data_IF_460409078680
#
_entry.id   IF_460409078680
#
_cell.length_a   1.000
_cell.length_b   1.000
_cell.length_c   1.000
_cell.angle_alpha   90.00
_cell.angle_beta   90.00
_cell.angle_gamma   90.00
#
_symmetry.space_group_name_H-M   'P 1'
#
loop_
_entity.id
_entity.type
_entity.pdbx_description
1 polymer ?
#
# COMPACT_ATOMS: atom_id res chain seq x y z
N UNK A 1 9.15 -38.31 5.84
CA UNK A 1 8.26 -38.10 6.45
C UNK A 1 8.47 -36.32 7.28
N UNK A 2 9.60 -36.91 8.19
CA UNK A 2 9.56 -35.48 8.50
C UNK A 2 10.18 -34.16 7.72
N UNK A 3 11.30 -35.03 6.98
CA UNK A 3 12.15 -33.82 5.88
C UNK A 3 11.25 -33.31 4.76
N UNK A 4 10.07 -34.62 4.38
CA UNK A 4 9.21 -33.86 3.65
C UNK A 4 8.12 -32.31 3.99
N UNK A 5 7.96 -32.67 5.25
CA UNK A 5 6.77 -31.57 5.85
C UNK A 5 7.81 -30.36 6.06
N UNK A 6 8.84 -30.56 6.61
CA UNK A 6 9.59 -29.40 6.78
C UNK A 6 10.10 -28.59 4.92
N UNK A 7 10.37 -29.65 4.50
CA UNK A 7 10.28 -28.57 3.12
C UNK A 7 9.07 -28.04 2.50
N UNK A 8 8.11 -28.70 2.67
CA UNK A 8 6.68 -28.18 2.46
C UNK A 8 6.36 -26.48 2.99
N UNK A 9 6.53 -26.36 4.47
CA UNK A 9 6.38 -25.29 5.48
C UNK A 9 7.59 -23.91 4.97
N UNK A 10 8.89 -24.60 4.79
CA UNK A 10 9.50 -23.09 3.96
C UNK A 10 9.03 -23.43 3.00
N UNK A 11 8.70 -24.13 1.79
CA UNK A 11 8.19 -23.28 0.69
C UNK A 11 6.50 -22.55 0.68
N UNK A 12 5.84 -22.67 1.51
CA UNK A 12 4.67 -22.00 2.23
C UNK A 12 5.35 -20.10 2.55
N UNK A 13 6.01 -20.64 3.69
CA UNK A 13 7.20 -19.45 4.14
C UNK A 13 7.22 -18.60 3.03
N UNK A 14 8.37 -18.97 2.07
CA UNK A 14 9.33 -18.20 1.16
C UNK A 14 7.94 -17.01 -0.39
N UNK A 15 6.85 -18.44 0.15
CA UNK A 15 5.85 -17.35 -1.23
C UNK A 15 5.46 -16.58 -0.16
N UNK A 16 5.11 -16.45 1.15
CA UNK A 16 4.61 -15.21 2.01
C UNK A 16 5.27 -14.38 2.12
N UNK A 17 6.81 -14.44 2.18
CA UNK A 17 7.73 -13.35 2.35
C UNK A 17 8.35 -12.77 1.03
N UNK A 18 7.99 -13.36 -0.05
CA UNK A 18 8.37 -12.49 -1.36
C UNK A 18 6.59 -11.82 -1.88
N UNK A 19 5.65 -12.12 -1.42
CA UNK A 19 4.12 -11.39 -1.70
C UNK A 19 4.92 -10.23 -0.86
N UNK A 20 5.09 -10.18 1.02
CA UNK A 20 5.35 -9.07 1.52
C UNK A 20 6.59 -7.88 0.91
N UNK A 21 7.28 -8.53 0.44
CA UNK A 21 8.46 -7.81 -0.19
C UNK A 21 8.11 -6.63 -1.48
N UNK A 22 7.63 -7.74 -2.49
CA UNK A 22 6.37 -6.88 -3.38
C UNK A 22 5.80 -5.50 -2.66
N UNK A 23 4.77 -5.39 -1.64
CA UNK A 23 4.04 -4.11 -0.96
C UNK A 23 5.15 -3.72 -0.20
N UNK A 24 6.20 -4.23 0.28
CA UNK A 24 7.35 -2.57 1.03
C UNK A 24 7.50 -2.30 -0.10
N UNK A 25 8.11 -2.83 -1.44
CA UNK A 25 8.81 -1.85 -2.42
C UNK A 25 7.97 -1.02 -2.98
N UNK A 26 6.32 -1.26 -3.06
CA UNK A 26 5.81 -0.58 -3.81
C UNK A 26 5.26 0.51 -2.77
N UNK A 27 5.19 0.27 -1.00
CA UNK A 27 5.19 1.40 -0.21
C UNK A 27 6.05 2.11 -0.36
N UNK A 28 7.41 1.97 -0.09
CA UNK A 28 8.57 2.29 -0.21
C UNK A 28 8.67 3.55 -1.37
N UNK A 29 8.53 2.91 -2.76
CA UNK A 29 8.73 3.51 -4.22
C UNK A 29 7.95 5.19 -4.04
N UNK A 30 5.67 4.81 -3.30
CA UNK A 30 5.60 5.82 -3.33
C UNK A 30 5.78 6.82 -2.36
N UNK A 31 6.07 6.06 -1.34
CA UNK A 31 6.40 7.47 -0.03
C UNK A 31 7.53 8.25 -0.57
N UNK A 32 8.95 7.47 -1.46
CA UNK A 32 9.44 8.31 -1.57
C UNK A 32 9.44 9.56 -2.84
N UNK A 33 8.68 8.90 -3.10
CA UNK A 33 8.32 10.16 -4.21
C UNK A 33 7.58 11.78 -3.93
N UNK A 34 6.29 10.83 -2.72
CA UNK A 34 5.58 12.03 -2.15
C UNK A 34 6.57 12.79 -1.45
N UNK A 35 7.74 12.17 -0.01
CA UNK A 35 9.36 12.90 -0.06
C UNK A 35 9.67 14.06 -0.88
N UNK A 36 10.14 13.43 -1.70
CA UNK A 36 10.56 14.60 -2.77
C UNK A 36 9.82 15.56 -3.23
N UNK A 37 8.14 15.20 -3.95
CA UNK A 37 7.58 15.76 -4.55
C UNK A 37 7.62 17.06 -3.68
N UNK A 38 6.65 17.07 -2.23
CA UNK A 38 6.31 17.13 -1.00
C UNK A 38 7.34 18.23 -0.56
N UNK A 39 8.61 18.05 -0.23
CA UNK A 39 9.52 18.48 0.25
C UNK A 39 9.34 17.54 2.53
N UNK A 40 8.92 16.90 2.58
CA UNK A 40 8.41 15.93 3.75
C UNK A 40 9.87 15.57 4.57
N UNK A 41 9.79 15.85 5.92
CA UNK A 41 10.38 15.45 6.70
C UNK A 41 10.68 14.05 6.66
N UNK A 42 11.78 13.72 7.60
CA UNK A 42 12.00 11.95 7.73
C UNK A 42 10.50 11.34 9.00
N UNK A 43 10.58 11.97 9.83
CA UNK A 43 9.07 11.71 10.79
C UNK A 43 7.54 11.76 9.51
N UNK A 44 7.43 12.82 8.87
CA UNK A 44 6.31 12.64 7.92
C UNK A 44 6.91 11.54 7.20
N UNK A 45 7.69 11.04 6.15
CA UNK A 45 8.14 10.40 5.33
C UNK A 45 7.49 8.77 6.07
N UNK A 46 8.03 8.52 7.11
CA UNK A 46 7.79 7.28 8.06
C UNK A 46 6.46 7.27 7.91
N UNK A 47 5.76 8.56 8.24
CA UNK A 47 4.24 8.07 8.52
C UNK A 47 3.04 7.89 7.62
N UNK A 48 4.21 8.42 6.20
CA UNK A 48 3.58 8.29 5.33
C UNK A 48 4.00 6.93 4.79
N UNK A 49 4.79 6.49 4.79
CA UNK A 49 5.04 5.02 4.12
C UNK A 49 4.70 4.29 4.91
N UNK A 50 3.84 3.98 6.07
CA UNK A 50 3.37 3.09 6.93
C UNK A 50 2.01 3.26 6.46
N UNK A 51 1.43 4.54 6.27
CA UNK A 51 0.09 4.71 5.62
C UNK A 51 -0.13 4.12 4.04
N UNK A 52 0.62 4.54 3.28
CA UNK A 52 0.84 3.59 2.35
C UNK A 52 1.15 1.81 2.12
N UNK A 53 1.93 1.53 3.00
CA UNK A 53 2.15 0.12 3.47
C UNK A 53 0.36 -0.46 3.43
N UNK A 54 -0.09 -0.30 5.02
CA UNK A 54 -1.52 -0.67 4.76
C UNK A 54 -2.33 -0.60 3.88
N UNK A 55 -2.14 0.38 2.79
CA UNK A 55 -3.40 0.71 1.95
C UNK A 55 -3.10 -0.59 0.47
N UNK A 56 -2.00 -0.77 0.81
CA UNK A 56 -1.25 -2.12 -0.28
C UNK A 56 -1.89 -3.42 0.57
N UNK A 57 -1.42 -3.55 1.38
CA UNK A 57 -1.89 -4.76 1.72
C UNK A 57 -3.59 -4.51 2.20
N UNK A 58 -4.07 -3.91 2.41
CA UNK A 58 -5.62 -4.09 2.26
C UNK A 58 -6.12 -4.24 0.90
N UNK A 59 -5.78 -3.37 -0.16
CA UNK A 59 -5.98 -3.59 -1.38
C UNK A 59 -6.15 -5.09 -1.85
N UNK A 60 -4.90 -5.90 -1.30
CA UNK A 60 -4.58 -7.13 -1.54
C UNK A 60 -5.54 -7.94 -1.10
N UNK A 61 -5.79 -7.88 -0.11
CA UNK A 61 -6.68 -8.45 1.03
C UNK A 61 -8.45 -8.41 0.11
N UNK A 62 -8.40 -6.66 -0.26
CA UNK A 62 -9.97 -7.14 -1.14
C UNK A 62 -9.97 -7.54 -2.24
N UNK A 63 -9.03 -7.72 -3.13
CA UNK A 63 -8.74 -8.73 -4.51
C UNK A 63 -8.83 -10.23 -4.01
N UNK A 64 -8.31 -10.45 -3.07
CA UNK A 64 -8.83 -11.82 -2.99
C UNK A 64 -9.82 -12.01 -2.36
N UNK A 65 -10.04 -11.27 -1.65
CA UNK A 65 -11.61 -11.73 -0.66
C UNK A 65 -12.72 -11.46 -2.13
N UNK A 66 -12.58 -10.72 -3.19
CA UNK A 66 -13.84 -10.56 -3.82
C UNK A 66 -13.51 -10.68 -5.24
N UNK A 67 -12.64 -11.78 -5.51
CA UNK A 67 -12.18 -12.08 -6.84
C UNK A 67 -13.37 -12.45 -8.14
N UNK A 68 -13.80 -13.00 -7.29
CA UNK A 68 -15.21 -13.84 -7.92
C UNK A 68 -16.66 -13.00 -7.59
N UNK A 69 -16.51 -11.61 -7.60
CA UNK A 69 -17.02 -10.51 -7.70
C UNK A 69 -16.78 -9.37 -7.68
N UNK A 70 -16.72 -9.29 -8.94
CA UNK A 70 -16.16 -7.61 -9.10
C UNK A 70 -16.84 -6.49 -9.19
N UNK A 71 -18.03 -6.21 -8.65
CA UNK A 71 -19.37 -5.10 -8.78
C UNK A 71 -18.21 -4.85 -6.99
N UNK A 72 -18.45 -5.67 -6.27
CA UNK A 72 -17.92 -5.41 -4.40
C UNK A 72 -16.52 -5.54 -4.79
N UNK A 73 -15.40 -5.98 -5.22
CA UNK A 73 -14.17 -5.57 -5.30
C UNK A 73 -14.38 -4.07 -5.38
N UNK A 74 -14.79 -3.50 -6.42
CA UNK A 74 -14.46 -2.50 -6.89
C UNK A 74 -14.90 -1.34 -5.70
N UNK A 75 -16.25 -1.58 -5.28
CA UNK A 75 -17.01 -0.91 -4.07
C UNK A 75 -16.03 -0.74 -3.26
N UNK A 76 -15.45 -1.70 -2.69
CA UNK A 76 -14.68 -1.75 -1.64
C UNK A 76 -13.42 -1.32 -1.74
N UNK A 77 -12.59 -1.25 -2.73
CA UNK A 77 -11.31 -1.04 -3.09
C UNK A 77 -11.65 1.10 -3.34
N UNK A 78 -12.86 1.51 -3.74
CA UNK A 78 -13.22 2.59 -3.63
C UNK A 78 -13.49 3.32 -2.40
N UNK A 79 -13.57 2.55 -1.61
CA UNK A 79 -13.74 2.59 0.00
C UNK A 79 -12.74 2.99 0.53
N UNK A 80 -11.56 2.05 -0.06
CA UNK A 80 -10.21 2.08 0.59
C UNK A 80 -9.31 3.12 -0.10
N UNK A 81 -10.13 3.48 -1.61
CA UNK A 81 -9.33 4.99 -1.91
C UNK A 81 -9.54 5.95 -1.11
N UNK A 82 -11.06 5.92 -0.42
CA UNK A 82 -11.52 7.00 0.11
C UNK A 82 -10.75 7.49 1.88
N UNK A 83 -10.89 6.70 2.25
CA UNK A 83 -9.67 6.12 3.77
C UNK A 83 -8.59 6.47 3.49
N UNK A 84 -7.63 6.18 2.28
CA UNK A 84 -6.49 6.58 2.25
C UNK A 84 -6.21 8.15 2.15
N UNK A 85 -6.87 8.86 1.26
CA UNK A 85 -7.17 10.55 1.03
C UNK A 85 -7.26 11.33 2.05
N UNK A 86 -7.83 10.22 2.95
CA UNK A 86 -8.59 11.04 4.41
C UNK A 86 -7.27 11.17 5.26
N UNK A 87 -6.67 10.40 5.17
CA UNK A 87 -5.49 9.81 6.25
C UNK A 87 -4.44 10.23 5.92
N UNK A 88 -3.92 10.24 4.76
CA UNK A 88 -2.87 11.07 3.64
C UNK A 88 -3.25 12.93 4.64
N UNK A 89 -4.68 13.53 3.81
CA UNK A 89 -4.95 14.50 4.32
C UNK A 89 -4.79 14.91 6.05
N UNK A 90 -5.15 14.24 6.88
CA UNK A 90 -4.62 14.51 7.93
C UNK A 90 -3.46 14.37 8.36
N UNK A 91 -1.80 13.56 7.63
CA UNK A 91 -0.43 13.67 8.14
C UNK A 91 -0.42 15.23 7.29
N UNK A 92 -1.16 15.36 5.81
CA UNK A 92 0.07 16.26 5.10
C UNK A 92 -0.49 17.83 5.01
N UNK A 93 -1.78 17.38 5.25
CA UNK A 93 -2.93 18.74 4.76
C UNK A 93 -3.43 19.44 3.54
N UNK A 94 -4.24 20.22 3.36
CA UNK A 94 -4.98 20.53 2.05
C UNK A 94 -4.25 20.75 1.36
N UNK A 95 -2.79 21.95 1.41
CA UNK A 95 -2.17 22.49 0.59
C UNK A 95 -0.89 21.42 -0.16
N UNK A 96 -0.38 20.22 0.73
CA UNK A 96 0.56 19.49 0.36
C UNK A 96 -0.17 18.05 -0.67
N UNK A 97 -1.69 18.15 -0.41
CA UNK A 97 -2.91 17.18 -0.92
C UNK A 97 -3.02 17.57 -2.53
N UNK A 98 -3.08 18.80 -2.63
CA UNK A 98 -3.36 19.34 -3.50
C UNK A 98 -2.03 19.39 -4.30
N UNK A 99 -0.63 19.88 -3.78
CA UNK A 99 0.10 19.40 -4.80
C UNK A 99 0.47 18.13 -5.40
N UNK A 100 0.06 17.23 -4.25
CA UNK A 100 0.20 15.48 -4.71
C UNK A 100 -0.85 15.19 -5.90
N UNK A 101 -2.00 15.80 -5.79
CA UNK A 101 -2.86 15.63 -7.24
C UNK A 101 -2.12 16.12 -8.16
N UNK A 102 -1.96 17.47 -8.16
CA UNK A 102 -1.23 18.18 -9.41
C UNK A 102 -0.08 17.30 -9.97
N UNK A 103 0.66 16.76 -9.16
CA UNK A 103 2.00 16.33 -9.35
C UNK A 103 1.05 14.58 -10.51
N UNK A 104 0.51 14.05 -10.06
CA UNK A 104 -0.01 13.24 -10.41
C UNK A 104 -0.40 12.99 -11.52
N UNK A 105 -1.48 13.92 -11.64
CA UNK A 105 -2.08 14.36 -13.07
C UNK A 105 -1.12 14.87 -14.25
N UNK A 106 0.35 15.43 -13.88
CA UNK A 106 1.25 15.89 -14.64
C UNK A 106 2.61 14.50 -15.45
N UNK A 107 2.02 13.36 -14.62
CA UNK A 107 2.80 12.15 -14.93
C UNK A 107 2.14 11.24 -15.83
#
# INVERSE_FOLDING_TARGET
>A
MTILYVLFFSLTFSLSVYSQDGLIDRAKKISDEMTMVLSLDEETSEKIYHIQLKRFIDAQKIRTTFKNDKPMMRAELKKLQNRLWGKLNAVLGDDKMKSWGAHKKSI
#
